data_IF_176320659000
#
_entry.id   IF_176320659000
#
_cell.length_a   1.000
_cell.length_b   1.000
_cell.length_c   1.000
_cell.angle_alpha   90.00
_cell.angle_beta   90.00
_cell.angle_gamma   90.00
#
_symmetry.space_group_name_H-M   'P 1'
#
loop_
_entity.id
_entity.type
_entity.pdbx_description
1 polymer ?
#
# COMPACT_ATOMS: atom_id res chain seq x y z
N UNK A 1 24.55 8.80 -16.54
CA UNK A 1 22.93 8.54 -16.19
C UNK A 1 22.57 7.27 -15.67
N UNK A 2 22.94 6.31 -16.37
CA UNK A 2 22.69 4.62 -16.21
C UNK A 2 23.46 4.73 -14.32
N UNK A 3 24.64 5.09 -14.33
CA UNK A 3 25.52 4.86 -12.86
C UNK A 3 24.85 5.26 -11.93
N UNK A 4 24.40 6.87 -12.40
CA UNK A 4 23.39 7.90 -10.92
C UNK A 4 22.33 7.23 -11.09
N UNK A 5 21.51 6.53 -11.69
CA UNK A 5 20.16 6.28 -11.34
C UNK A 5 20.56 4.36 -10.89
N UNK A 6 21.14 3.96 -11.24
CA UNK A 6 21.54 2.56 -10.10
C UNK A 6 21.69 3.04 -8.82
N UNK A 7 23.29 4.00 -8.68
CA UNK A 7 23.30 4.02 -7.03
C UNK A 7 22.57 4.64 -6.28
N UNK A 8 21.50 5.63 -7.23
CA UNK A 8 20.57 6.18 -6.29
C UNK A 8 19.15 5.16 -5.70
N UNK A 9 18.98 3.99 -6.58
CA UNK A 9 18.17 2.85 -6.55
C UNK A 9 19.05 2.17 -5.43
N UNK A 10 20.35 1.80 -5.58
CA UNK A 10 20.86 0.80 -4.51
C UNK A 10 20.83 1.39 -2.95
N UNK A 11 21.30 2.83 -3.03
CA UNK A 11 21.09 4.01 -1.63
C UNK A 11 19.51 3.37 -1.63
N UNK A 12 18.41 3.44 -2.05
CA UNK A 12 17.11 3.53 -1.73
C UNK A 12 16.78 1.93 -0.88
N UNK A 13 17.02 1.15 -1.58
CA UNK A 13 17.25 -0.67 -1.09
C UNK A 13 18.03 -0.64 0.37
N UNK A 14 19.01 -0.19 0.26
CA UNK A 14 20.01 -0.32 1.75
C UNK A 14 19.32 0.66 2.72
N UNK A 15 18.79 1.72 2.35
CA UNK A 15 18.03 2.40 3.59
C UNK A 15 16.70 1.35 3.71
N UNK A 16 15.87 1.35 2.99
CA UNK A 16 14.70 0.19 3.09
C UNK A 16 15.27 -0.79 3.91
N UNK A 17 16.34 -1.05 3.73
CA UNK A 17 16.82 -2.77 4.08
C UNK A 17 16.57 -2.62 6.03
N UNK A 18 17.75 -1.42 5.99
CA UNK A 18 18.33 -0.94 7.45
C UNK A 18 16.93 -0.57 8.01
N UNK A 19 15.81 0.32 7.44
CA UNK A 19 14.90 0.45 8.12
C UNK A 19 13.50 -1.13 8.66
N UNK A 20 13.95 -2.15 7.64
CA UNK A 20 13.17 -3.15 8.34
C UNK A 20 13.86 -3.71 9.57
N UNK A 21 15.34 -3.85 8.95
CA UNK A 21 16.33 -4.21 10.39
C UNK A 21 16.11 -3.81 11.40
N UNK A 22 15.87 -2.34 11.80
CA UNK A 22 15.34 -1.81 12.66
C UNK A 22 14.47 -2.32 13.95
N UNK A 23 13.65 -3.36 13.33
CA UNK A 23 12.18 -3.88 13.99
C UNK A 23 10.95 -3.20 14.33
N UNK A 24 11.36 -1.79 14.04
CA UNK A 24 10.07 -0.31 14.24
C UNK A 24 9.01 -1.47 13.27
N UNK A 25 7.93 -1.09 14.05
CA UNK A 25 6.55 -1.17 13.74
C UNK A 25 6.25 0.10 12.82
N UNK A 26 6.11 -0.22 11.17
CA UNK A 26 5.73 1.07 10.65
C UNK A 26 4.61 0.59 9.47
N UNK A 27 3.77 2.11 9.25
CA UNK A 27 2.89 1.66 8.06
C UNK A 27 3.14 2.62 6.81
N UNK A 28 3.09 1.35 5.84
CA UNK A 28 3.29 1.94 4.50
C UNK A 28 1.68 1.87 3.63
N UNK A 29 0.96 2.88 3.09
CA UNK A 29 0.30 2.99 1.66
C UNK A 29 0.69 2.73 0.89
N UNK A 30 -0.15 1.72 0.36
CA UNK A 30 0.04 0.91 -0.62
C UNK A 30 0.31 1.70 -2.22
N UNK A 31 -0.22 2.90 -1.98
CA UNK A 31 -0.30 4.05 -2.82
C UNK A 31 1.07 3.80 -3.27
N UNK A 32 1.91 4.49 -1.94
CA UNK A 32 3.48 4.75 -2.67
C UNK A 32 3.80 3.28 -3.15
N UNK A 33 4.26 1.71 -2.81
CA UNK A 33 4.49 0.94 -3.65
C UNK A 33 3.77 0.43 -5.10
N UNK A 34 2.42 1.13 -5.19
CA UNK A 34 2.24 0.91 -6.39
C UNK A 34 2.08 2.30 -7.27
N UNK A 35 2.86 3.22 -7.04
CA UNK A 35 3.34 4.42 -7.57
C UNK A 35 4.63 3.89 -7.86
N UNK A 36 5.43 3.44 -7.13
CA UNK A 36 7.18 2.82 -7.13
C UNK A 36 7.18 1.87 -8.44
N UNK A 37 6.49 0.48 -8.23
CA UNK A 37 6.35 -0.04 -8.90
C UNK A 37 5.92 -0.08 -10.49
N UNK A 38 4.80 0.60 -10.34
CA UNK A 38 4.24 1.67 -11.46
C UNK A 38 5.62 2.25 -12.23
N UNK A 39 6.12 3.08 -11.76
CA UNK A 39 7.42 4.24 -12.19
C UNK A 39 8.34 3.06 -12.79
N UNK A 40 8.71 1.65 -12.05
CA UNK A 40 9.88 1.04 -12.58
C UNK A 40 9.84 0.39 -14.01
N UNK A 41 8.47 -0.19 -14.16
CA UNK A 41 7.34 -1.26 -14.82
C UNK A 41 7.36 -0.10 -16.10
N UNK A 42 7.33 1.21 -16.20
CA UNK A 42 6.94 2.35 -16.94
C UNK A 42 8.30 2.52 -17.87
N UNK A 43 9.50 2.42 -16.85
CA UNK A 43 11.09 3.12 -16.98
C UNK A 43 11.63 2.49 -18.65
N UNK A 44 11.44 1.17 -18.37
CA UNK A 44 12.20 0.27 -19.90
C UNK A 44 11.22 0.88 -21.23
N UNK A 45 10.15 0.92 -21.11
CA UNK A 45 9.48 1.51 -22.72
C UNK A 45 9.38 2.29 -23.21
N UNK A 46 9.91 3.62 -21.77
CA UNK A 46 9.80 5.31 -22.13
C UNK A 46 11.28 5.48 -22.66
N UNK A 47 12.19 4.24 -22.19
CA UNK A 47 13.55 4.36 -23.08
C UNK A 47 13.75 3.96 -24.41
N UNK A 48 12.80 3.04 -24.56
CA UNK A 48 12.72 2.57 -25.73
C UNK A 48 11.88 3.56 -26.81
N UNK A 49 10.84 3.82 -26.53
CA UNK A 49 10.50 4.52 -27.35
C UNK A 49 11.19 5.97 -27.78
N UNK A 50 11.49 6.41 -26.46
CA UNK A 50 12.68 7.83 -26.99
C UNK A 50 13.65 7.36 -28.00
N UNK A 51 14.24 5.80 -27.77
CA UNK A 51 15.23 5.75 -29.33
C UNK A 51 14.97 5.22 -30.34
N UNK A 52 13.44 4.89 -30.17
CA UNK A 52 12.86 5.01 -31.57
C UNK A 52 12.01 6.51 -32.31
N UNK A 53 12.90 7.49 -31.75
CA UNK A 53 12.13 8.64 -32.33
C UNK A 53 10.80 9.02 -31.89
N UNK A 54 10.12 8.29 -31.07
CA UNK A 54 8.75 9.54 -30.90
C UNK A 54 8.75 10.12 -30.04
N UNK A 55 7.47 11.24 -30.31
CA UNK A 55 7.58 12.30 -29.25
C UNK A 55 7.51 12.33 -28.27
N UNK A 56 8.31 12.76 -26.74
CA UNK A 56 8.16 12.52 -25.34
C UNK A 56 6.75 13.08 -25.12
N UNK A 57 5.92 13.67 -26.01
CA UNK A 57 4.93 14.66 -25.34
C UNK A 57 3.53 13.17 -24.98
N UNK A 58 3.47 12.33 -26.60
CA UNK A 58 2.46 11.20 -26.16
C UNK A 58 2.70 10.32 -25.43
N UNK A 59 4.14 10.38 -24.59
CA UNK A 59 4.15 9.41 -23.49
C UNK A 59 3.96 9.76 -22.24
N UNK A 60 3.64 10.96 -22.15
CA UNK A 60 3.15 11.54 -20.77
C UNK A 60 1.34 11.35 -20.86
N UNK A 61 0.57 11.20 -22.12
CA UNK A 61 -0.25 11.23 -22.16
C UNK A 61 -1.37 9.58 -21.74
N UNK A 62 0.12 8.68 -22.01
CA UNK A 62 -0.32 7.27 -21.71
C UNK A 62 -0.16 7.28 -20.04
N UNK A 63 1.17 7.39 -19.49
CA UNK A 63 1.63 7.53 -18.44
C UNK A 63 0.59 7.81 -17.43
N UNK A 64 0.07 9.19 -17.17
CA UNK A 64 -0.83 9.69 -16.29
C UNK A 64 -1.95 9.21 -15.97
N UNK A 65 -3.12 8.48 -16.55
CA UNK A 65 -3.96 7.85 -16.68
C UNK A 65 -3.51 6.20 -16.47
N UNK A 66 -2.65 5.74 -16.39
CA UNK A 66 -1.98 4.71 -15.64
C UNK A 66 -1.65 4.79 -14.04
N UNK A 67 -0.56 6.02 -13.89
CA UNK A 67 -0.39 6.15 -12.26
C UNK A 67 -1.86 6.62 -11.42
N UNK A 68 -2.44 7.09 -12.30
CA UNK A 68 -3.85 7.54 -11.41
C UNK A 68 -4.84 6.58 -11.39
N UNK A 69 -4.81 5.41 -12.44
CA UNK A 69 -5.11 4.27 -12.11
C UNK A 69 -4.36 3.38 -10.99
N UNK A 70 -3.61 2.88 -11.11
CA UNK A 70 -2.67 2.49 -10.04
C UNK A 70 -2.94 2.97 -8.24
N UNK A 71 -3.10 4.53 -8.26
CA UNK A 71 -3.39 5.28 -7.07
C UNK A 71 -4.73 4.64 -6.82
N UNK A 72 -6.28 4.79 -7.82
CA UNK A 72 -7.45 4.16 -7.49
C UNK A 72 -7.23 2.78 -7.26
N UNK A 73 -6.70 1.87 -7.61
CA UNK A 73 -6.87 0.46 -7.51
C UNK A 73 -6.08 0.34 -5.69
N UNK A 74 -4.71 0.68 -5.64
CA UNK A 74 -4.00 0.45 -4.30
C UNK A 74 -5.05 0.85 -3.02
N UNK A 75 -5.40 2.20 -3.20
CA UNK A 75 -5.99 3.10 -2.57
C UNK A 75 -6.74 2.41 -1.43
N UNK A 76 -7.02 2.39 0.09
CA UNK A 76 -7.57 2.24 0.83
C UNK A 76 -6.57 0.41 1.48
N UNK A 77 -5.44 0.29 0.85
CA UNK A 77 -4.28 -0.66 1.10
C UNK A 77 -3.51 -0.46 1.78
N UNK A 78 -3.12 -0.99 3.54
CA UNK A 78 -1.57 -0.35 3.69
C UNK A 78 -0.84 -1.64 3.97
N UNK A 79 0.42 -1.85 4.23
CA UNK A 79 1.17 -2.81 4.59
C UNK A 79 1.96 -2.21 5.90
N UNK A 80 1.44 -3.29 6.67
CA UNK A 80 2.25 -2.68 7.91
C UNK A 80 3.47 -4.09 8.54
N UNK A 81 4.74 -3.35 8.62
CA UNK A 81 5.70 -4.41 8.64
C UNK A 81 6.02 -4.61 10.01
N UNK A 82 7.38 -5.63 10.53
CA UNK A 82 7.25 -5.98 11.43
C UNK A 82 6.40 -6.32 12.51
N UNK A 83 5.41 -6.86 11.74
CA UNK A 83 4.00 -7.43 12.26
C UNK A 83 3.50 -9.02 12.38
N UNK A 84 2.60 -9.65 12.56
CA UNK A 84 2.01 -10.55 12.20
C UNK A 84 0.50 -10.98 12.61
N UNK A 85 -0.27 -11.41 11.38
CA UNK A 85 -2.12 -11.18 11.73
C UNK A 85 -2.41 -11.08 13.22
N UNK A 86 -1.67 -11.93 14.28
CA UNK A 86 -2.29 -12.07 15.27
C UNK A 86 -2.74 -10.82 16.09
N UNK A 87 -1.14 -10.19 15.74
CA UNK A 87 -1.26 -8.81 16.77
C UNK A 87 -1.88 -7.33 15.43
N UNK A 88 -2.03 -7.72 14.49
CA UNK A 88 -3.06 -6.71 14.09
C UNK A 88 -4.54 -7.42 14.08
N UNK A 89 -4.96 -8.67 14.41
CA UNK A 89 -6.42 -8.87 14.64
C UNK A 89 -6.88 -8.45 15.57
N UNK A 90 -5.86 -8.11 16.54
CA UNK A 90 -6.11 -8.54 17.95
C UNK A 90 -6.33 -6.40 18.24
N UNK A 91 -5.33 -5.84 17.86
CA UNK A 91 -5.30 -4.06 17.70
C UNK A 91 -6.51 -4.01 17.06
N UNK A 92 -6.80 -4.47 15.47
CA UNK A 92 -8.33 -4.19 15.23
C UNK A 92 -9.38 -4.21 15.75
N UNK A 93 -9.44 -5.25 16.68
CA UNK A 93 -11.01 -5.70 17.44
C UNK A 93 -10.75 -4.84 18.69
N UNK A 94 -9.73 -4.76 19.08
CA UNK A 94 -9.44 -3.71 20.11
C UNK A 94 -10.47 -2.24 20.07
N UNK A 95 -9.87 -1.95 18.84
CA UNK A 95 -10.39 -0.73 17.95
C UNK A 95 -11.86 -0.29 17.83
N UNK A 96 -12.15 -1.70 17.11
CA UNK A 96 -13.36 -1.75 16.97
C UNK A 96 -14.66 -1.96 18.54
N UNK A 97 -13.91 -2.47 19.27
CA UNK A 97 -14.45 -2.75 20.82
C UNK A 97 -14.52 -1.60 21.35
N UNK A 98 -13.25 -0.86 21.35
CA UNK A 98 -13.44 0.60 21.99
C UNK A 98 -14.43 2.02 21.25
N UNK A 99 -14.77 1.42 20.05
CA UNK A 99 -16.04 2.15 19.60
C UNK A 99 -16.98 1.59 19.48
N UNK A 100 -17.39 0.74 19.49
CA UNK A 100 -18.80 0.16 20.01
C UNK A 100 -19.47 -0.50 18.62
N UNK A 101 -18.29 -0.70 18.20
CA UNK A 101 -18.67 -1.26 16.61
C UNK A 101 -18.91 -3.02 16.86
N UNK A 102 -20.32 -3.32 16.07
CA UNK A 102 -20.02 -4.95 16.10
C UNK A 102 -19.76 -5.55 15.21
N UNK A 103 -19.58 -6.32 15.20
CA UNK A 103 -17.90 -7.06 14.16
C UNK A 103 -18.31 -8.74 13.98
N UNK A 104 -17.63 -9.76 12.99
CA UNK A 104 -17.67 -10.76 13.60
C UNK A 104 -15.75 -11.12 12.99
N UNK A 105 -15.31 -12.14 13.52
CA UNK A 105 -14.16 -12.03 13.03
C UNK A 105 -14.36 -13.25 12.19
N UNK A 106 -13.18 -13.88 11.27
CA UNK A 106 -12.67 -14.26 10.46
C UNK A 106 -10.89 -14.54 10.78
N UNK A 107 -10.82 -16.11 10.28
CA UNK A 107 -9.31 -16.05 10.13
C UNK A 107 -8.06 -15.02 9.44
N UNK A 108 -8.87 -14.49 8.37
CA UNK A 108 -8.33 -13.61 7.97
C UNK A 108 -8.51 -12.34 7.50
N UNK A 109 -10.15 -12.32 8.34
CA UNK A 109 -10.85 -10.90 7.88
C UNK A 109 -11.41 -10.45 9.17
N UNK A 110 -12.10 -9.38 9.31
CA UNK A 110 -13.04 -8.65 10.17
C UNK A 110 -14.13 -7.99 9.47
N UNK A 111 -15.26 -8.92 9.48
CA UNK A 111 -16.50 -8.33 8.94
C UNK A 111 -17.37 -7.73 10.13
N UNK A 112 -17.84 -5.98 9.72
CA UNK A 112 -18.65 -4.92 10.23
C UNK A 112 -20.22 -5.05 10.13
N UNK A 113 -20.94 -6.09 10.81
CA UNK A 113 -21.83 -6.12 11.02
C UNK A 113 -23.28 -5.30 10.73
N UNK A 114 -22.96 -4.01 11.27
CA UNK A 114 -24.10 -2.84 11.05
C UNK A 114 -23.81 -1.80 10.13
N UNK A 115 -22.97 -2.36 9.25
CA UNK A 115 -22.14 -2.05 8.13
C UNK A 115 -22.10 -2.21 7.08
N UNK A 116 -23.38 -2.76 6.67
CA UNK A 116 -23.61 -3.37 5.15
C UNK A 116 -22.81 -4.50 4.84
N UNK A 117 -22.00 -6.09 6.31
CA UNK A 117 -21.51 -6.25 6.20
C UNK A 117 -19.66 -6.36 5.52
N UNK A 118 -19.65 -4.81 5.60
CA UNK A 118 -18.20 -4.51 5.01
C UNK A 118 -16.98 -5.70 5.71
N UNK A 119 -15.80 -5.25 5.09
CA UNK A 119 -14.78 -6.17 5.24
C UNK A 119 -13.68 -5.65 5.31
N UNK A 120 -12.67 -6.01 6.43
CA UNK A 120 -11.52 -5.37 6.50
C UNK A 120 -11.19 -7.16 6.35
N UNK A 121 -10.41 -7.25 5.34
CA UNK A 121 -9.02 -8.19 5.12
C UNK A 121 -7.50 -7.91 5.79
N UNK A 122 -7.15 -9.19 6.22
CA UNK A 122 -5.69 -8.70 6.22
C UNK A 122 -5.05 -10.34 6.05
N UNK A 123 -3.64 -9.81 5.18
CA UNK A 123 -2.95 -11.35 4.48
C UNK A 123 -1.38 -11.34 4.82
N UNK A 124 -0.82 -11.77 5.52
CA UNK A 124 1.08 -12.28 6.27
C UNK A 124 1.35 -12.36 4.68
N UNK A 125 2.52 -11.79 5.18
CA UNK A 125 3.87 -12.14 4.30
C UNK A 125 4.99 -11.59 4.53
N UNK A 126 5.69 -12.93 5.06
CA UNK A 126 7.29 -12.86 5.71
C UNK A 126 6.46 -11.62 6.99
N UNK A 127 7.51 -10.68 7.28
CA UNK A 127 7.10 -10.28 8.23
C UNK A 127 6.25 -8.94 8.31
N UNK A 128 5.40 -8.65 7.45
CA UNK A 128 4.52 -8.00 6.66
C UNK A 128 3.25 -8.23 6.78
N UNK A 129 1.95 -7.18 7.17
CA UNK A 129 0.68 -7.44 6.97
C UNK A 129 -0.09 -6.93 6.15
N UNK A 130 -0.33 -7.19 5.15
CA UNK A 130 -0.56 -5.99 4.24
C UNK A 130 -2.69 -6.10 4.93
N UNK A 131 -3.36 -5.05 5.33
CA UNK A 131 -4.57 -4.83 5.92
C UNK A 131 -5.41 -3.74 4.39
N UNK A 132 -6.43 -4.70 4.19
CA UNK A 132 -7.04 -3.85 3.06
C UNK A 132 -8.08 -3.59 4.01
N UNK A 133 -8.58 -2.13 3.68
CA UNK A 133 -9.81 -1.45 4.42
C UNK A 133 -10.95 -0.69 2.99
N UNK A 134 -10.72 -1.03 1.70
CA UNK A 134 -11.14 -0.68 0.88
C UNK A 134 -12.68 -0.34 0.83
N UNK A 135 -13.32 -1.24 1.35
CA UNK A 135 -14.37 -1.04 1.84
C UNK A 135 -14.98 -0.60 2.88
N UNK A 136 -14.41 -0.74 4.49
CA UNK A 136 -14.22 0.59 5.44
C UNK A 136 -13.89 1.73 4.92
N UNK A 137 -13.78 2.18 3.67
CA UNK A 137 -13.16 3.41 3.49
C UNK A 137 -13.82 4.57 3.67
N UNK A 138 -15.45 4.94 3.83
CA UNK A 138 -16.12 5.80 4.22
C UNK A 138 -16.82 5.74 5.52
N UNK A 139 -15.94 4.79 6.14
CA UNK A 139 -16.35 4.88 7.99
C UNK A 139 -15.77 6.21 8.48
N UNK A 140 -16.18 6.72 9.73
CA UNK A 140 -15.84 7.15 10.18
C UNK A 140 -14.25 7.21 11.02
N UNK A 141 -14.28 6.18 11.59
CA UNK A 141 -13.04 5.66 11.93
C UNK A 141 -11.89 5.42 11.20
N UNK A 142 -12.45 5.49 10.31
CA UNK A 142 -10.93 5.04 8.89
C UNK A 142 -10.40 6.37 8.90
N UNK A 143 -10.55 7.55 8.84
CA UNK A 143 -10.18 8.99 9.17
C UNK A 143 -9.52 9.15 10.09
N UNK A 144 -9.90 8.33 11.22
CA UNK A 144 -8.83 8.91 12.58
C UNK A 144 -7.80 7.62 12.42
N UNK A 145 -7.79 6.89 12.14
CA UNK A 145 -6.59 5.92 11.36
C UNK A 145 -5.63 6.32 10.41
N UNK A 146 -5.96 7.72 9.71
CA UNK A 146 -5.02 8.16 8.72
C UNK A 146 -4.56 9.70 9.60
N UNK A 147 -5.14 9.91 10.53
CA UNK A 147 -4.52 11.11 11.02
C UNK A 147 -3.62 10.67 12.33
N UNK A 148 -3.36 9.87 12.91
CA UNK A 148 -2.62 9.64 13.62
C UNK A 148 -1.61 8.51 13.17
#
# INVERSE_FOLDING_TARGET
MFYTLATTLGTLFILQGLILLTRRKFMVRREYDGVFYAFITILSPIILLNKMGYETRLIFIGILPFIVFVIIVTRGRYTIYNVNTQMVSSALTDILEAKGMSYEEEKSSVILKDYDNKRISYTQSLNSVEVNLKDARKLLFYEELRTE
#
